data_IF_730952374266
#
_entry.id   IF_730952374266
#
_cell.length_a   1.000
_cell.length_b   1.000
_cell.length_c   1.000
_cell.angle_alpha   90.00
_cell.angle_beta   90.00
_cell.angle_gamma   90.00
#
_symmetry.space_group_name_H-M   'P 1'
#
loop_
_entity.id
_entity.type
_entity.pdbx_description
1 polymer ?
#
# COMPACT_ATOMS: atom_id res chain seq x y z
N UNK A 1 2.13 2.23 -25.68
CA UNK A 1 1.90 3.56 -25.13
C UNK A 1 2.04 3.40 -23.84
N UNK A 2 2.79 3.66 -22.73
CA UNK A 2 2.77 3.62 -21.42
C UNK A 2 1.71 4.18 -21.13
N UNK A 3 0.97 3.53 -20.42
CA UNK A 3 -0.40 3.91 -19.27
C UNK A 3 -0.14 5.09 -18.48
N UNK A 4 -0.99 5.31 -17.80
CA UNK A 4 -0.70 6.65 -16.62
C UNK A 4 0.24 5.58 -14.97
N UNK A 5 0.92 5.98 -14.39
CA UNK A 5 1.88 6.17 -13.34
C UNK A 5 1.81 6.64 -12.23
N UNK A 6 1.60 5.78 -11.49
CA UNK A 6 1.61 6.25 -9.89
C UNK A 6 2.54 7.67 -9.85
N UNK A 7 2.36 8.76 -8.85
CA UNK A 7 3.19 9.20 -8.62
C UNK A 7 3.42 8.48 -6.79
N UNK A 8 4.84 9.17 -6.85
CA UNK A 8 5.69 8.56 -5.55
C UNK A 8 5.83 9.60 -4.00
N UNK A 9 5.64 9.78 -3.00
CA UNK A 9 5.80 11.00 -2.62
C UNK A 9 7.16 11.01 -2.24
N UNK A 10 7.82 12.20 -2.25
CA UNK A 10 9.04 12.96 -1.91
C UNK A 10 8.99 12.89 -0.01
N UNK A 11 8.24 14.20 0.06
CA UNK A 11 8.25 14.59 1.42
C UNK A 11 7.01 15.50 1.93
N UNK A 12 6.62 15.45 2.78
CA UNK A 12 7.48 15.20 3.94
C UNK A 12 6.67 14.00 4.19
N UNK A 13 8.00 13.17 5.30
CA UNK A 13 7.74 11.50 5.47
C UNK A 13 6.17 11.26 5.95
N UNK A 14 5.87 10.31 5.44
CA UNK A 14 4.41 10.02 6.05
C UNK A 14 4.70 10.00 7.76
N UNK A 15 3.39 9.82 8.37
CA UNK A 15 3.35 9.70 9.69
C UNK A 15 2.18 9.22 10.58
N UNK A 16 2.65 8.28 11.69
CA UNK A 16 1.44 7.54 12.12
C UNK A 16 0.07 9.00 12.58
N UNK A 17 -1.20 8.08 12.66
CA UNK A 17 -2.05 9.06 11.74
C UNK A 17 -2.45 9.20 10.79
N UNK A 18 -1.32 9.79 9.64
CA UNK A 18 -1.89 9.83 8.03
C UNK A 18 -2.90 9.16 7.64
N UNK A 19 -3.64 9.81 7.01
CA UNK A 19 -4.82 8.90 6.59
C UNK A 19 -4.79 8.39 5.35
N UNK A 20 -4.33 7.38 4.84
CA UNK A 20 -4.05 5.94 3.59
C UNK A 20 -5.28 5.35 2.97
N UNK A 21 -5.14 4.73 1.86
CA UNK A 21 -5.91 4.30 1.07
C UNK A 21 -4.95 2.62 0.18
N UNK A 22 -5.80 2.32 0.69
CA UNK A 22 -5.23 0.90 -0.16
C UNK A 22 -5.91 0.61 -1.66
N UNK A 23 -5.28 0.38 -2.51
CA UNK A 23 -5.71 0.19 -4.00
C UNK A 23 -5.12 -1.43 -4.18
N UNK A 24 -6.07 -1.92 -5.09
CA UNK A 24 -5.73 -3.66 -5.41
C UNK A 24 -7.24 -4.44 -5.71
N UNK A 25 -6.35 -5.92 -6.15
CA UNK A 25 -7.34 -7.07 -6.59
C UNK A 25 -7.35 -7.94 -5.44
N UNK A 26 -7.49 -7.82 -4.21
CA UNK A 26 -7.96 -8.67 -3.04
C UNK A 26 -9.16 -9.66 -3.97
N UNK A 27 -8.47 -11.31 -4.12
CA UNK A 27 -9.60 -12.26 -4.21
C UNK A 27 -9.77 -11.76 -5.53
N UNK A 28 -9.61 -11.56 -6.18
CA UNK A 28 -9.91 -11.66 -8.29
C UNK A 28 -9.76 -12.84 -8.55
N UNK A 29 -11.34 -12.79 -9.50
CA UNK A 29 -11.99 -14.24 -9.72
C UNK A 29 -12.76 -14.76 -8.80
N UNK A 30 -12.92 -14.42 -7.25
CA UNK A 30 -14.57 -15.11 -5.94
C UNK A 30 -14.91 -13.34 -6.23
N UNK A 31 -14.39 -12.21 -5.38
CA UNK A 31 -15.61 -11.01 -5.83
C UNK A 31 -15.25 -10.26 -7.01
N UNK A 32 -15.69 -9.34 -7.15
CA UNK A 32 -15.77 -8.26 -8.86
C UNK A 32 -14.26 -8.23 -9.28
N UNK A 33 -14.33 -7.83 -10.60
CA UNK A 33 -12.95 -8.08 -11.36
C UNK A 33 -12.91 -7.02 -11.21
N UNK A 34 -13.41 -5.64 -10.67
CA UNK A 34 -13.15 -4.31 -10.04
C UNK A 34 -12.39 -4.10 -9.11
N UNK A 35 -11.15 -3.29 -9.54
CA UNK A 35 -9.96 -3.20 -8.05
C UNK A 35 -10.75 -2.45 -6.82
N UNK A 36 -10.57 -3.08 -5.93
CA UNK A 36 -10.81 -2.65 -4.56
C UNK A 36 -10.24 -1.51 -4.04
N UNK A 37 -10.88 -0.34 -3.13
CA UNK A 37 -10.34 0.62 -2.29
C UNK A 37 -10.93 0.32 -1.10
N UNK A 38 -10.01 0.68 -0.11
CA UNK A 38 -9.89 0.22 1.08
C UNK A 38 -9.03 1.48 1.84
N UNK A 39 -9.82 1.99 2.94
CA UNK A 39 -9.22 2.87 3.65
C UNK A 39 -8.87 2.60 5.26
N UNK A 40 -7.96 4.02 5.55
CA UNK A 40 -7.66 3.65 7.25
C UNK A 40 -6.14 4.88 7.33
N UNK A 41 -5.29 4.03 8.30
CA UNK A 41 -4.50 5.03 9.07
C UNK A 41 -3.01 4.46 9.04
N UNK A 42 -1.92 5.34 8.88
CA UNK A 42 -0.60 4.95 9.58
C UNK A 42 -0.40 5.05 10.95
N UNK A 43 -0.52 3.22 11.33
CA UNK A 43 -0.58 3.24 12.71
C UNK A 43 1.08 2.88 13.38
N UNK A 44 2.14 2.45 12.73
CA UNK A 44 3.54 3.11 12.76
C UNK A 44 4.29 2.68 11.50
N UNK A 45 5.50 3.30 12.27
CA UNK A 45 6.75 3.63 10.70
C UNK A 45 7.40 2.64 10.86
N UNK A 46 7.46 1.11 11.64
CA UNK A 46 8.06 0.35 11.92
C UNK A 46 7.14 -1.34 11.54
N UNK A 47 7.92 -2.30 10.60
CA UNK A 47 7.04 -3.78 10.89
C UNK A 47 7.14 -4.42 11.90
N UNK A 48 6.89 -6.03 12.14
CA UNK A 48 7.55 -6.55 12.93
C UNK A 48 8.97 -6.54 13.39
N UNK A 49 9.36 -7.15 14.54
CA UNK A 49 10.70 -7.14 15.24
C UNK A 49 11.36 -5.91 14.60
N UNK A 50 10.79 -4.92 14.35
CA UNK A 50 11.16 -3.40 14.31
C UNK A 50 11.98 -3.07 12.53
N UNK A 51 11.34 -3.71 11.82
CA UNK A 51 12.33 -3.79 10.57
C UNK A 51 11.53 -2.12 9.96
N UNK A 52 12.61 -1.74 9.88
CA UNK A 52 11.94 -0.19 9.22
C UNK A 52 11.91 0.27 7.77
N UNK A 53 12.66 -1.27 6.98
CA UNK A 53 11.64 -0.80 5.93
C UNK A 53 10.27 -1.23 5.68
N UNK A 54 8.88 -1.57 6.43
CA UNK A 54 7.99 -1.43 6.60
C UNK A 54 7.58 -0.28 7.57
N UNK A 55 5.63 0.05 6.93
CA UNK A 55 5.18 0.78 7.55
C UNK A 55 3.93 0.01 7.95
N UNK A 56 3.29 0.10 9.93
CA UNK A 56 2.26 -0.61 9.89
C UNK A 56 0.88 0.06 9.50
N UNK A 57 -0.48 -0.15 9.00
CA UNK A 57 -1.74 0.13 8.88
C UNK A 57 -2.63 -0.30 9.17
N UNK A 58 -3.50 0.45 9.39
CA UNK A 58 -5.33 -0.56 9.85
C UNK A 58 -6.20 -0.94 8.17
N UNK A 59 -5.20 -0.19 7.50
CA UNK A 59 -6.09 -0.85 5.76
C UNK A 59 -6.64 -2.08 5.77
N UNK A 60 -7.74 -3.02 5.70
CA UNK A 60 -7.96 -4.29 5.61
C UNK A 60 -7.29 -4.57 4.28
N UNK A 61 -6.38 -5.98 4.29
CA UNK A 61 -5.63 -6.85 3.53
C UNK A 61 -5.92 -7.99 3.65
N UNK A 62 -6.26 -8.48 2.29
CA UNK A 62 -6.56 -9.87 2.06
C UNK A 62 -5.65 -10.34 1.25
N UNK A 63 -5.81 -11.93 1.10
CA UNK A 63 -5.25 -12.17 -0.16
C UNK A 63 -5.61 -11.91 -1.36
N UNK A 64 -4.68 -11.48 -2.34
CA UNK A 64 -4.36 -10.95 -3.40
C UNK A 64 -4.53 -8.82 -3.07
N UNK A 65 -4.21 -8.92 -2.16
CA UNK A 65 -3.84 -7.16 -1.92
C UNK A 65 -2.74 -6.96 -2.23
N UNK A 66 -1.64 -8.36 -2.18
CA UNK A 66 -0.02 -7.91 -2.09
C UNK A 66 0.38 -7.72 -3.19
N UNK A 67 0.75 -6.25 -3.42
CA UNK A 67 1.73 -5.47 -4.59
C UNK A 67 0.77 -4.05 -4.45
N UNK A 68 -0.46 -4.33 -4.61
CA UNK A 68 -1.26 -3.40 -4.53
C UNK A 68 -0.48 -1.66 -3.71
N UNK A 69 -1.04 -0.42 -4.32
CA UNK A 69 -0.46 0.68 -4.08
C UNK A 69 -1.25 0.98 -2.82
N UNK A 70 -0.37 1.83 -1.92
CA UNK A 70 -0.98 2.50 -0.74
C UNK A 70 -0.80 3.68 -0.52
N UNK A 71 -1.75 4.71 -0.76
CA UNK A 71 -1.53 6.36 -1.00
C UNK A 71 -2.03 7.12 -0.10
N UNK A 72 -1.18 8.49 0.31
CA UNK A 72 -2.12 9.21 1.05
C UNK A 72 -2.84 9.87 0.65
N UNK A 73 -3.47 10.80 1.22
CA UNK A 73 -4.95 11.52 0.71
C UNK A 73 -4.52 12.60 -0.55
N UNK A 74 -3.30 12.92 -0.63
CA UNK A 74 -2.71 13.32 -1.79
C UNK A 74 -2.98 12.84 -2.90
N UNK A 75 -3.06 11.32 -2.89
CA UNK A 75 -3.05 10.45 -4.41
C UNK A 75 -1.50 10.25 -4.44
N UNK A 76 -0.41 10.42 -3.47
CA UNK A 76 0.84 10.03 -3.73
C UNK A 76 0.74 8.81 -3.23
N UNK A 77 1.41 7.59 -3.52
CA UNK A 77 2.22 6.05 -3.05
C UNK A 77 3.21 6.78 -2.17
N UNK A 78 2.50 5.97 -0.88
CA UNK A 78 3.69 6.23 0.23
C UNK A 78 3.95 4.70 0.70
N UNK A 79 3.44 3.72 0.18
CA UNK A 79 3.86 2.08 0.47
C UNK A 79 3.20 1.02 -0.86
N UNK A 80 3.95 -0.06 -0.63
CA UNK A 80 3.45 -1.34 -1.05
C UNK A 80 3.19 -2.32 -0.52
N UNK A 81 1.56 -2.16 -0.61
CA UNK A 81 0.92 -3.48 -0.03
C UNK A 81 1.66 -5.00 0.45
N UNK A 82 2.06 -5.31 1.37
CA UNK A 82 2.63 -6.47 1.73
C UNK A 82 2.08 -7.47 2.29
N UNK A 83 1.33 -9.13 2.16
CA UNK A 83 0.83 -9.73 3.10
C UNK A 83 2.36 -10.39 3.93
N UNK A 84 2.30 -10.07 4.63
CA UNK A 84 3.33 -11.11 5.53
C UNK A 84 3.16 -11.50 7.31
N UNK A 85 1.99 -10.94 8.09
CA UNK A 85 1.55 -11.27 9.42
C UNK A 85 0.94 -12.26 9.07
N UNK A 86 1.45 -13.24 9.15
CA UNK A 86 1.10 -15.12 9.33
C UNK A 86 0.05 -14.85 10.60
N UNK A 87 -0.94 -14.72 10.74
CA UNK A 87 -1.70 -14.42 11.44
C UNK A 87 -2.45 -15.44 13.03
N UNK A 88 -1.91 -16.72 12.31
CA UNK A 88 -1.77 -17.94 12.96
C UNK A 88 -0.71 -18.34 14.12
N UNK A 89 1.08 -17.86 13.32
CA UNK A 89 1.92 -17.74 13.88
C UNK A 89 2.06 -16.78 15.16
N UNK A 90 1.32 -15.77 14.92
CA UNK A 90 1.45 -14.54 15.66
C UNK A 90 0.08 -14.99 17.24
N UNK A 91 -0.72 -15.69 16.77
CA UNK A 91 -1.54 -16.62 17.46
C UNK A 91 -1.21 -17.65 18.43
N UNK A 92 -0.15 -18.10 17.97
CA UNK A 92 0.83 -19.48 18.45
C UNK A 92 1.33 -18.77 19.63
N UNK A 93 2.10 -17.54 19.18
CA UNK A 93 2.76 -16.91 20.65
C UNK A 93 2.16 -16.19 20.80
N UNK A 94 1.18 -15.51 20.77
CA UNK A 94 0.36 -14.03 21.84
C UNK A 94 -0.76 -14.48 22.38
N UNK A 95 -1.14 -15.76 22.12
CA UNK A 95 -2.75 -16.24 22.04
C UNK A 95 -3.69 -15.72 21.90
N UNK A 96 -3.77 -14.62 20.77
CA UNK A 96 -4.10 -13.73 20.31
C UNK A 96 -4.60 -13.23 18.38
N UNK A 97 -5.73 -13.13 17.92
CA UNK A 97 -5.48 -13.12 16.45
C UNK A 97 -5.17 -11.59 16.58
N UNK A 98 -4.19 -10.73 15.99
CA UNK A 98 -4.16 -9.29 15.98
C UNK A 98 -5.19 -8.96 14.90
N UNK A 99 -5.58 -7.87 15.15
CA UNK A 99 -6.53 -7.39 14.06
C UNK A 99 -6.32 -6.24 13.53
N UNK A 100 -6.80 -5.88 12.15
CA UNK A 100 -6.12 -4.23 11.97
C UNK A 100 -4.48 -3.77 11.82
N UNK A 101 -3.72 -5.06 11.66
CA UNK A 101 -2.04 -5.02 11.76
C UNK A 101 -1.78 -5.46 10.39
N UNK A 102 -1.63 -4.67 9.46
CA UNK A 102 -1.37 -4.72 7.93
C UNK A 102 0.19 -4.17 7.78
N UNK A 103 0.96 -4.07 6.74
CA UNK A 103 2.06 -3.96 7.08
C UNK A 103 2.26 -3.29 5.15
N UNK A 104 2.89 -2.12 4.59
CA UNK A 104 3.20 -2.08 3.57
C UNK A 104 4.68 -1.71 3.58
N UNK A 105 5.34 -2.07 2.49
CA UNK A 105 6.64 -1.54 2.11
C UNK A 105 6.95 0.17 2.39
N UNK A 106 7.51 0.79 2.88
CA UNK A 106 7.56 2.18 2.51
C UNK A 106 8.36 2.32 0.93
N UNK A 107 7.71 3.87 0.82
CA UNK A 107 7.53 4.27 -0.58
C UNK A 107 9.30 5.10 -0.69
N UNK A 108 9.90 4.84 0.18
CA UNK A 108 11.20 5.37 0.08
C UNK A 108 12.40 4.53 -0.17
N UNK A 109 11.66 3.46 0.15
CA UNK A 109 12.69 1.71 0.07
C UNK A 109 12.53 1.62 -1.76
N UNK A 110 11.28 1.23 -1.97
CA UNK A 110 10.58 1.42 -3.65
C UNK A 110 11.18 2.42 -4.65
N UNK A 111 11.19 3.52 -3.87
CA UNK A 111 11.82 4.71 -4.89
C UNK A 111 13.53 4.12 -4.81
N UNK A 112 14.13 3.79 -4.23
CA UNK A 112 15.48 3.37 -3.86
C UNK A 112 15.44 2.29 -4.59
N UNK A 113 15.18 0.96 -4.72
CA UNK A 113 14.78 0.12 -5.55
C UNK A 113 14.96 0.62 -7.09
N UNK A 114 13.83 1.17 -7.33
CA UNK A 114 13.50 1.55 -8.63
C UNK A 114 14.72 2.32 -9.35
N UNK A 115 15.38 3.71 -8.23
CA UNK A 115 16.58 4.44 -8.28
C UNK A 115 17.92 3.38 -9.62
N UNK A 116 17.74 1.67 -8.04
CA UNK A 116 19.10 1.42 -8.66
C UNK A 116 19.14 0.49 -9.68
N UNK A 117 17.93 0.12 -9.77
CA UNK A 117 17.36 -0.82 -11.27
C UNK A 117 17.13 0.10 -12.54
N UNK A 118 17.56 1.46 -12.49
CA UNK A 118 17.20 2.59 -13.56
C UNK A 118 15.96 2.53 -14.01
N UNK A 119 15.04 2.08 -13.56
CA UNK A 119 13.52 2.96 -13.80
C UNK A 119 13.16 3.91 -13.55
N UNK A 120 12.63 4.56 -14.39
CA UNK A 120 12.40 6.26 -14.32
C UNK A 120 10.92 6.09 -13.16
N UNK A 121 10.54 6.78 -12.74
CA UNK A 121 9.57 7.44 -11.39
C UNK A 121 9.31 8.58 -11.14
N UNK A 122 8.04 9.42 -11.00
CA UNK A 122 7.16 10.20 -10.88
C UNK A 122 7.71 10.40 -9.46
N UNK A 123 7.56 11.95 -8.67
CA UNK A 123 7.64 11.72 -7.20
C UNK A 123 7.37 13.19 -7.20
N UNK A 124 6.29 13.29 -5.77
CA UNK A 124 5.64 14.74 -5.59
C UNK A 124 5.57 15.41 -4.11
N UNK A 125 5.80 16.23 -3.78
CA UNK A 125 5.28 16.84 -2.05
C UNK A 125 3.67 16.52 -1.72
N UNK A 126 3.39 15.97 -1.07
CA UNK A 126 1.92 15.78 -0.39
C UNK A 126 1.54 17.18 -0.30
N UNK A 127 0.29 17.99 -0.59
CA UNK A 127 0.08 19.14 -0.24
C UNK A 127 -1.44 19.32 -0.61
N UNK A 128 -1.96 18.62 -1.69
CA UNK A 128 -3.37 18.92 -1.67
C UNK A 128 -4.02 17.83 -0.73
N UNK A 129 -5.23 17.95 -0.78
CA UNK A 129 -6.12 17.08 0.06
C UNK A 129 -7.26 16.61 -0.58
N UNK A 130 -7.56 15.61 -0.98
CA UNK A 130 -8.16 14.57 -1.63
C UNK A 130 -9.16 14.10 -0.68
N UNK A 131 -10.47 13.85 -1.54
CA UNK A 131 -11.41 12.57 -0.45
C UNK A 131 -10.89 11.65 -0.48
N UNK A 132 -11.58 10.69 0.39
CA UNK A 132 -10.73 9.32 -0.13
C UNK A 132 -11.05 8.38 -1.10
N UNK A 133 -12.67 8.84 -1.70
CA UNK A 133 -13.36 8.51 -2.71
C UNK A 133 -12.59 8.96 -4.19
N UNK A 134 -11.22 10.23 -3.94
CA UNK A 134 -11.12 10.54 -4.99
C UNK A 134 -9.72 9.96 -5.28
N UNK A 135 -9.20 9.66 -3.96
CA UNK A 135 -7.84 8.95 -3.85
C UNK A 135 -7.99 7.67 -4.34
N UNK A 136 -9.20 7.06 -4.35
CA UNK A 136 -9.58 5.53 -5.33
C UNK A 136 -9.60 5.94 -6.29
N UNK A 137 -10.07 6.64 -7.00
CA UNK A 137 -10.26 6.84 -8.31
C UNK A 137 -8.97 7.22 -8.95
N UNK A 138 -8.24 7.97 -8.41
CA UNK A 138 -6.55 7.96 -8.47
C UNK A 138 -5.75 6.74 -8.82
N UNK A 139 -6.20 5.93 -7.96
CA UNK A 139 -5.47 4.50 -7.73
C UNK A 139 -5.74 3.74 -8.23
N UNK A 140 -7.43 3.90 -8.70
CA UNK A 140 -7.85 2.59 -9.98
C UNK A 140 -7.34 3.19 -10.93
N UNK A 141 -7.06 4.20 -11.88
CA UNK A 141 -6.42 4.70 -12.65
C UNK A 141 -4.84 4.04 -13.42
N UNK A 142 -3.90 3.49 -11.91
CA UNK A 142 -2.75 3.25 -12.13
C UNK A 142 -2.70 1.85 -11.35
N UNK A 143 -3.27 1.18 -11.10
CA UNK A 143 -3.93 -0.02 -10.63
C UNK A 143 -4.12 -1.23 -11.51
N UNK A 144 -3.26 -2.00 -11.82
CA UNK A 144 -3.48 -3.10 -12.59
C UNK A 144 -3.61 -4.67 -12.25
N UNK A 145 -4.33 -5.35 -12.81
CA UNK A 145 -4.12 -7.02 -12.45
C UNK A 145 -2.98 -7.82 -13.01
N UNK A 146 -2.00 -8.30 -12.52
CA UNK A 146 -0.95 -9.14 -13.14
C UNK A 146 -1.10 -10.61 -12.66
N UNK A 147 -1.12 -11.45 -14.38
CA UNK A 147 -1.43 -12.72 -14.12
C UNK A 147 -0.35 -13.28 -14.70
N UNK A 148 -0.02 -14.64 -14.33
CA UNK A 148 0.49 -15.53 -15.19
C UNK A 148 -0.22 -16.28 -16.32
N UNK A 149 0.11 -16.25 -17.32
CA UNK A 149 -0.82 -16.90 -18.09
C UNK A 149 -0.10 -18.09 -18.04
N UNK A 150 -1.44 -19.71 -18.15
CA UNK A 150 -1.11 -20.72 -18.05
C UNK A 150 -1.16 -21.36 -19.85
#
# INVERSE_FOLDING_TARGET
PAGPTATVRSDPAVRPGDDVVAVGFPLAGLLADQVNVSTGSVNALAGLYNDLHLLQMSTPVQPGSSGGALFDASGNVVGVVVTKLNAKVVAEETGDIPQNVNFAVKAAVARDFLRTQGVAYRSAQSAERHSNADVGEIGRQVTVLVECWK
#
